data_IF_249244994098
#
_entry.id   IF_249244994098
#
_cell.length_a   1.000
_cell.length_b   1.000
_cell.length_c   1.000
_cell.angle_alpha   90.00
_cell.angle_beta   90.00
_cell.angle_gamma   90.00
#
_symmetry.space_group_name_H-M   'P 1'
#
loop_
_entity.id
_entity.type
_entity.pdbx_description
1 polymer ?
#
# COMPACT_ATOMS: atom_id res chain seq x y z
N UNK A 1 17.27 10.31 -35.23
CA UNK A 1 16.62 10.86 -35.88
C UNK A 1 16.12 11.40 -34.99
N UNK A 2 15.83 12.29 -34.31
CA UNK A 2 15.09 13.22 -33.45
C UNK A 2 13.70 13.60 -33.92
N UNK A 3 12.58 13.33 -33.36
CA UNK A 3 11.58 13.60 -34.20
C UNK A 3 11.40 15.01 -33.77
N UNK A 4 11.28 15.97 -34.75
CA UNK A 4 11.00 17.48 -34.84
C UNK A 4 9.88 18.08 -34.56
N UNK A 5 9.62 18.94 -33.55
CA UNK A 5 9.06 20.09 -33.40
C UNK A 5 7.50 19.71 -32.70
N UNK A 6 7.17 18.67 -31.84
CA UNK A 6 5.89 19.13 -30.98
C UNK A 6 6.22 19.94 -29.30
N UNK A 7 5.68 21.14 -29.94
CA UNK A 7 5.58 21.81 -28.51
C UNK A 7 5.13 20.72 -27.52
N UNK A 8 6.12 20.62 -26.18
CA UNK A 8 5.49 19.47 -25.31
C UNK A 8 5.26 20.65 -24.36
N UNK A 9 3.77 21.38 -24.09
CA UNK A 9 3.12 21.95 -23.04
C UNK A 9 2.83 20.97 -21.89
N UNK A 10 3.94 21.37 -20.51
CA UNK A 10 4.18 20.75 -19.90
C UNK A 10 2.60 21.61 -18.90
N UNK A 11 2.01 20.54 -18.31
CA UNK A 11 0.56 20.55 -17.66
C UNK A 11 0.87 20.57 -15.92
N UNK A 12 2.38 20.04 -15.80
CA UNK A 12 2.21 19.78 -14.27
C UNK A 12 3.89 19.95 -13.41
N UNK A 13 3.60 20.36 -12.47
CA UNK A 13 4.54 21.22 -11.66
C UNK A 13 5.39 19.65 -11.48
N UNK A 14 6.93 20.39 -11.02
CA UNK A 14 7.53 19.12 -10.56
C UNK A 14 7.18 18.78 -9.12
N UNK A 15 7.37 17.36 -8.90
CA UNK A 15 7.70 17.07 -6.97
C UNK A 15 7.75 18.00 -6.15
N UNK A 16 7.67 17.89 -5.29
CA UNK A 16 8.24 18.30 -3.80
C UNK A 16 9.34 17.81 -3.91
N UNK A 17 10.54 19.15 -3.51
CA UNK A 17 11.43 18.53 -2.71
C UNK A 17 11.96 17.08 -1.82
N UNK A 18 11.13 17.22 -1.12
CA UNK A 18 10.80 16.49 0.65
C UNK A 18 10.15 15.58 -0.11
N UNK A 19 9.54 14.67 -1.03
CA UNK A 19 8.41 13.69 -1.46
C UNK A 19 9.37 12.92 -0.96
N UNK A 20 9.52 11.74 -0.24
CA UNK A 20 9.51 10.21 -0.17
C UNK A 20 9.98 9.31 -1.05
N UNK A 21 11.32 9.34 -1.75
CA UNK A 21 11.41 8.68 -2.87
C UNK A 21 12.23 7.24 -2.26
N UNK A 22 11.78 6.21 -3.29
CA UNK A 22 12.77 5.25 -3.21
C UNK A 22 14.38 5.26 -4.04
N UNK A 23 15.00 4.70 -3.33
CA UNK A 23 16.06 4.72 -3.38
C UNK A 23 16.59 6.34 -2.32
N UNK A 24 16.25 7.19 -1.71
CA UNK A 24 16.67 8.43 -1.29
C UNK A 24 16.58 8.48 0.27
N UNK A 25 15.30 7.67 0.63
CA UNK A 25 15.11 7.18 2.59
C UNK A 25 15.38 5.26 2.57
N UNK A 26 15.32 4.66 3.96
CA UNK A 26 15.57 4.03 4.18
C UNK A 26 13.89 3.62 3.89
N UNK A 27 13.64 2.02 3.11
CA UNK A 27 12.12 1.25 2.28
C UNK A 27 11.93 0.91 3.99
N UNK A 28 11.99 0.57 4.98
CA UNK A 28 11.54 0.28 5.94
C UNK A 28 10.65 1.46 6.71
N UNK A 29 11.24 2.78 6.54
CA UNK A 29 10.33 3.65 6.90
C UNK A 29 9.16 4.39 5.92
N UNK A 30 8.90 4.43 5.09
CA UNK A 30 7.86 4.29 3.96
C UNK A 30 6.84 3.56 3.00
N UNK A 31 5.97 3.66 3.26
CA UNK A 31 5.18 3.09 2.43
C UNK A 31 4.57 3.38 1.22
N UNK A 32 5.42 2.99 -0.18
CA UNK A 32 5.26 3.40 -1.48
C UNK A 32 3.99 3.40 -1.86
N UNK A 33 3.71 3.72 -2.54
CA UNK A 33 2.46 4.41 -3.28
C UNK A 33 2.26 4.32 -4.21
N UNK A 34 3.06 5.37 -4.99
CA UNK A 34 2.80 5.53 -6.62
C UNK A 34 4.04 5.85 -7.33
N UNK A 35 3.78 6.51 -8.72
CA UNK A 35 4.88 6.89 -9.43
C UNK A 35 4.61 8.27 -9.68
N UNK A 36 5.32 9.36 -9.42
CA UNK A 36 5.25 10.70 -9.95
C UNK A 36 4.71 10.73 -11.49
N UNK A 37 4.08 11.96 -12.21
CA UNK A 37 3.60 11.86 -13.67
C UNK A 37 4.22 12.68 -14.00
N UNK A 38 5.47 13.87 -13.38
CA UNK A 38 5.88 14.81 -14.09
C UNK A 38 6.77 14.75 -15.42
N UNK A 39 6.63 15.86 -15.85
CA UNK A 39 7.88 15.48 -17.46
C UNK A 39 8.37 16.32 -17.33
N UNK A 40 10.16 17.04 -17.58
CA UNK A 40 10.88 17.70 -17.77
C UNK A 40 11.07 17.96 -19.32
N UNK A 41 11.35 18.92 -19.78
CA UNK A 41 11.39 19.36 -21.64
C UNK A 41 12.37 18.25 -22.05
N UNK A 42 13.62 18.12 -21.05
CA UNK A 42 14.91 17.28 -21.12
C UNK A 42 15.31 15.57 -21.16
N UNK A 43 14.11 15.65 -19.93
CA UNK A 43 14.54 14.24 -19.26
C UNK A 43 13.09 13.81 -18.30
N UNK A 44 12.30 12.89 -18.95
CA UNK A 44 11.55 11.69 -18.26
C UNK A 44 12.09 10.78 -16.91
N UNK A 45 12.15 12.31 -15.89
CA UNK A 45 12.33 11.80 -14.33
C UNK A 45 10.62 11.30 -13.77
N UNK A 46 10.24 10.12 -13.60
CA UNK A 46 9.62 9.47 -13.22
C UNK A 46 9.74 8.83 -11.27
N UNK A 47 9.62 9.14 -9.99
CA UNK A 47 10.20 8.62 -9.38
C UNK A 47 9.43 7.82 -8.41
N UNK A 48 9.56 6.80 -8.04
CA UNK A 48 8.23 5.95 -7.05
C UNK A 48 8.08 6.75 -5.76
N UNK A 49 7.47 7.35 -5.08
CA UNK A 49 7.29 7.81 -4.33
C UNK A 49 6.29 7.19 -3.18
N UNK A 50 6.00 7.50 -1.92
CA UNK A 50 5.78 6.72 -0.63
C UNK A 50 5.05 8.09 0.54
N UNK A 51 4.11 7.40 1.46
CA UNK A 51 3.88 8.26 2.27
C UNK A 51 5.04 7.75 3.86
N UNK A 52 6.05 8.48 4.46
CA UNK A 52 6.30 8.27 5.62
C UNK A 52 5.49 7.55 6.77
N UNK A 53 5.71 6.25 6.88
CA UNK A 53 4.97 5.53 7.78
C UNK A 53 4.66 5.91 9.77
N UNK A 54 5.34 6.91 10.16
CA UNK A 54 5.20 8.26 10.97
C UNK A 54 4.56 8.88 10.71
N UNK A 55 3.73 9.31 9.38
CA UNK A 55 2.61 10.35 9.09
C UNK A 55 1.50 9.25 8.82
N UNK A 56 1.38 7.82 8.49
CA UNK A 56 0.68 7.23 8.23
C UNK A 56 -0.25 6.43 9.58
N UNK A 57 0.39 6.87 10.76
CA UNK A 57 -0.04 6.62 12.11
C UNK A 57 -0.65 7.59 12.22
N UNK A 58 -1.41 9.08 11.84
CA UNK A 58 -2.39 9.82 11.90
C UNK A 58 -3.68 9.55 11.06
N UNK A 59 -3.71 7.84 10.68
CA UNK A 59 -4.47 6.96 9.59
C UNK A 59 -4.41 7.38 8.47
N UNK A 60 -5.20 7.06 7.20
CA UNK A 60 -5.31 7.35 6.14
C UNK A 60 -7.14 7.30 6.15
N UNK A 61 -7.55 7.67 4.65
CA UNK A 61 -8.86 7.65 4.56
C UNK A 61 -8.68 7.79 2.67
N UNK A 62 -9.23 6.74 2.48
CA UNK A 62 -9.21 6.56 0.91
C UNK A 62 -10.74 6.44 0.46
N UNK A 63 -10.92 7.42 -0.58
CA UNK A 63 -12.06 7.73 -0.65
C UNK A 63 -12.18 7.83 -2.77
N UNK A 64 -13.20 6.39 -2.93
CA UNK A 64 -13.42 6.15 -4.32
C UNK A 64 -14.42 5.30 -4.92
N UNK A 65 -15.14 5.96 -6.04
CA UNK A 65 -16.33 5.23 -6.78
C UNK A 65 -15.52 3.46 -6.20
N UNK A 66 -16.91 2.60 -7.36
CA UNK A 66 -16.31 1.03 -7.21
C UNK A 66 -15.31 0.84 -8.27
N UNK A 67 -14.44 0.09 -8.14
CA UNK A 67 -13.10 -0.19 -9.79
C UNK A 67 -12.08 0.57 -9.66
N UNK A 68 -12.29 1.89 -8.40
CA UNK A 68 -11.07 2.86 -8.86
C UNK A 68 -9.79 2.17 -8.71
N UNK A 69 -9.54 1.41 -7.68
CA UNK A 69 -8.51 0.43 -7.34
C UNK A 69 -8.21 0.99 -6.10
N UNK A 70 -9.42 1.45 -4.85
CA UNK A 70 -8.96 1.31 -3.57
C UNK A 70 -8.32 -0.09 -2.57
N UNK A 71 -9.15 -1.25 -3.46
CA UNK A 71 -8.93 -2.73 -2.67
C UNK A 71 -7.12 -2.73 -2.98
N UNK A 72 -6.78 -2.30 -4.40
CA UNK A 72 -5.41 -2.51 -5.02
C UNK A 72 -4.25 -1.57 -4.05
N UNK A 73 -4.75 -0.62 -3.65
CA UNK A 73 -3.87 0.35 -2.96
C UNK A 73 -3.59 0.11 -1.13
N UNK A 74 -4.97 -0.33 -0.95
CA UNK A 74 -4.61 -1.28 0.60
C UNK A 74 -3.97 -2.53 0.35
N UNK A 75 -3.91 -3.38 -0.92
CA UNK A 75 -3.65 -4.63 -0.80
C UNK A 75 -1.80 -3.98 -0.99
N UNK A 76 -1.10 -3.02 -1.77
CA UNK A 76 -0.24 -2.40 -1.61
C UNK A 76 0.61 -2.16 -0.57
N UNK A 77 -0.01 -1.32 0.25
CA UNK A 77 0.32 -1.32 1.55
C UNK A 77 -0.13 -2.28 2.73
N UNK A 78 -0.86 -3.09 2.33
CA UNK A 78 -0.70 -4.71 3.37
C UNK A 78 0.84 -5.13 3.19
N UNK A 79 1.14 -5.50 1.54
CA UNK A 79 2.21 -6.47 1.24
C UNK A 79 3.64 -5.73 1.72
N UNK A 80 3.58 -4.43 1.90
CA UNK A 80 4.78 -4.08 2.23
C UNK A 80 4.90 -4.29 3.91
N UNK A 81 3.45 -3.72 4.64
CA UNK A 81 3.80 -3.89 6.15
C UNK A 81 4.28 -5.32 6.69
N UNK A 82 3.46 -6.66 5.85
CA UNK A 82 4.04 -7.95 5.84
C UNK A 82 5.30 -7.94 5.67
N UNK A 83 6.21 -7.56 4.22
CA UNK A 83 7.18 -7.62 3.83
C UNK A 83 8.20 -7.22 4.88
N UNK A 84 7.87 -6.30 6.05
CA UNK A 84 8.76 -5.43 6.51
C UNK A 84 8.12 -5.58 8.36
N UNK A 85 7.94 -6.76 8.09
CA UNK A 85 7.46 -7.00 9.61
C UNK A 85 5.97 -6.22 10.47
N UNK A 86 6.02 -5.72 9.87
CA UNK A 86 4.54 -4.54 11.04
C UNK A 86 3.73 -5.08 10.92
N UNK A 87 2.91 -5.59 12.10
CA UNK A 87 1.32 -6.38 12.56
C UNK A 87 0.30 -5.27 12.16
N UNK A 88 -0.47 -5.83 11.71
CA UNK A 88 -1.66 -5.51 11.32
C UNK A 88 -2.93 -6.17 11.49
N UNK A 89 -4.32 -5.38 11.47
CA UNK A 89 -5.08 -6.18 11.21
C UNK A 89 -5.87 -5.84 10.57
N UNK A 90 -6.72 -6.67 9.24
CA UNK A 90 -7.52 -6.23 8.11
C UNK A 90 -8.90 -6.88 8.55
N UNK A 91 -9.65 -5.70 8.32
CA UNK A 91 -11.66 -6.34 8.24
C UNK A 91 -11.71 -6.16 6.78
N UNK A 92 -12.51 -7.11 6.39
CA UNK A 92 -12.82 -7.35 5.15
C UNK A 92 -13.78 -7.96 5.50
N UNK A 93 -15.60 -7.04 5.24
CA UNK A 93 -16.42 -7.67 4.54
C UNK A 93 -16.47 -9.01 3.59
N UNK A 94 -15.61 -8.46 2.56
CA UNK A 94 -16.00 -9.64 1.42
C UNK A 94 -15.17 -10.77 0.98
N UNK A 95 -14.15 -10.29 1.89
CA UNK A 95 -12.84 -11.07 2.04
C UNK A 95 -11.68 -11.49 0.85
N UNK A 96 -12.11 -10.53 -0.24
CA UNK A 96 -11.59 -10.56 -1.15
C UNK A 96 -9.93 -9.93 -1.09
N UNK A 97 -9.70 -9.00 -0.42
CA UNK A 97 -8.70 -8.29 -0.09
C UNK A 97 -7.99 -9.48 0.66
N UNK A 98 -8.42 -10.20 2.00
CA UNK A 98 -7.65 -11.06 2.92
C UNK A 98 -7.30 -12.60 1.82
N UNK A 99 -8.05 -13.13 1.12
CA UNK A 99 -7.54 -13.84 0.09
C UNK A 99 -5.84 -13.78 -0.63
N UNK A 100 -6.37 -12.46 -1.45
CA UNK A 100 -5.24 -11.96 -1.88
C UNK A 100 -4.13 -11.70 -1.23
N UNK A 101 -4.47 -11.30 -0.44
CA UNK A 101 -2.82 -10.82 1.07
C UNK A 101 -2.24 -12.12 1.36
N UNK A 102 -2.98 -12.71 1.92
CA UNK A 102 -2.57 -13.98 2.40
C UNK A 102 -1.45 -15.27 1.72
N UNK A 103 -1.59 -15.10 0.40
CA UNK A 103 -0.43 -14.95 -0.58
C UNK A 103 1.06 -14.43 -0.70
N UNK A 104 0.90 -13.34 0.09
CA UNK A 104 2.32 -12.39 0.33
C UNK A 104 2.69 -12.96 1.87
N UNK A 105 2.02 -13.64 2.57
CA UNK A 105 2.94 -14.12 4.01
C UNK A 105 3.77 -15.07 4.29
N UNK A 106 5.31 -14.90 4.36
CA UNK A 106 6.18 -15.58 3.90
C UNK A 106 5.76 -16.76 5.18
N UNK A 107 6.62 -17.81 4.94
CA UNK A 107 6.15 -19.67 5.18
C UNK A 107 6.83 -19.27 6.68
N UNK A 108 7.78 -18.50 6.76
CA UNK A 108 8.44 -18.90 8.53
C UNK A 108 7.11 -17.96 9.15
N UNK A 109 6.11 -17.26 8.82
CA UNK A 109 5.42 -16.33 9.29
C UNK A 109 3.78 -16.87 9.67
N UNK A 110 3.69 -17.81 9.12
CA UNK A 110 2.19 -18.48 8.83
C UNK A 110 1.92 -18.80 10.06
N UNK A 111 2.21 -19.24 11.46
CA UNK A 111 1.48 -19.02 12.31
C UNK A 111 1.88 -18.01 12.99
N UNK A 112 2.14 -16.56 12.51
CA UNK A 112 1.46 -15.51 13.06
C UNK A 112 -0.02 -15.05 12.53
N UNK A 113 -0.34 -15.48 11.66
CA UNK A 113 -1.42 -15.23 11.29
C UNK A 113 -3.05 -16.01 11.47
N UNK A 114 -3.96 -14.93 12.12
CA UNK A 114 -5.23 -15.36 12.42
C UNK A 114 -6.06 -14.77 11.76
N UNK A 115 -7.03 -15.98 11.57
CA UNK A 115 -8.13 -15.48 10.81
C UNK A 115 -8.95 -15.88 11.37
N UNK A 116 -10.17 -14.93 11.49
CA UNK A 116 -11.75 -14.68 12.28
C UNK A 116 -12.60 -14.64 10.80
N UNK A 117 -13.04 -15.86 10.51
CA UNK A 117 -14.32 -16.08 10.15
C UNK A 117 -15.39 -16.08 10.41
N UNK A 118 -16.24 -15.40 10.89
CA UNK A 118 -17.37 -15.93 11.84
C UNK A 118 -18.08 -16.94 10.91
N UNK A 119 -18.54 -16.82 9.91
CA UNK A 119 -18.99 -18.17 8.49
C UNK A 119 -18.86 -19.49 8.50
N UNK A 120 -16.99 -19.26 9.23
CA UNK A 120 -16.71 -20.73 9.27
C UNK A 120 -16.85 -21.68 10.33
N UNK A 121 -17.49 -23.40 9.73
CA UNK A 121 -17.81 -24.10 11.22
C UNK A 121 -16.69 -25.16 11.09
N UNK A 122 -16.29 -24.95 10.10
CA UNK A 122 -15.10 -26.34 10.17
C UNK A 122 -14.04 -25.35 10.83
N UNK A 123 -13.38 -24.62 10.96
CA UNK A 123 -12.39 -24.10 11.98
C UNK A 123 -12.81 -22.85 12.51
N UNK A 124 -13.66 -23.02 13.61
CA UNK A 124 -14.78 -21.49 14.23
C UNK A 124 -13.42 -21.20 15.47
N UNK A 125 -13.02 -19.63 15.23
CA UNK A 125 -12.36 -19.21 16.43
C UNK A 125 -12.74 -19.00 17.51
N UNK A 126 -12.88 -18.96 18.55
CA UNK A 126 -13.27 -18.80 19.99
C UNK A 126 -12.78 -17.40 20.28
N UNK A 127 -13.48 -16.19 20.12
CA UNK A 127 -12.76 -14.99 20.73
C UNK A 127 -13.95 -14.56 21.74
N UNK A 128 -12.97 -14.35 23.37
CA UNK A 128 -13.86 -13.87 24.29
C UNK A 128 -13.19 -12.41 24.19
N UNK A 129 -13.89 -11.27 24.44
CA UNK A 129 -13.37 -9.86 24.89
C UNK A 129 -13.44 -9.68 26.06
N UNK A 130 -14.22 -10.67 26.79
CA UNK A 130 -14.21 -10.50 27.81
C UNK A 130 -13.79 -11.20 28.71
N UNK A 131 -12.93 -12.37 28.44
CA UNK A 131 -11.99 -13.12 29.29
C UNK A 131 -11.51 -12.67 30.41
N UNK A 132 -10.98 -11.98 29.94
CA UNK A 132 -9.73 -11.18 31.28
C UNK A 132 -10.08 -9.62 31.73
N UNK A 133 -11.69 -9.55 31.60
CA UNK A 133 -11.70 -8.34 32.34
C UNK A 133 -12.88 -8.55 33.99
#
# INVERSE_FOLDING_TARGET
>A
MARSSRIQIIKYAPPPPELPVYGRVKPEDVSFIGRTNYVAALEEKRFIFGIKRKDRRRHLYIVGKSGVGKSKLLELLIRQDIAYKYGMCLIDPHGDVIETVLDFVPKERIEDVVIIDPGDVEYPVSFNPLANV
#
